data_IF_615308396258
#
_entry.id   IF_615308396258
#
_cell.length_a   1.000
_cell.length_b   1.000
_cell.length_c   1.000
_cell.angle_alpha   90.00
_cell.angle_beta   90.00
_cell.angle_gamma   90.00
#
_symmetry.space_group_name_H-M   'P 1'
#
loop_
_entity.id
_entity.type
_entity.pdbx_description
1 polymer ?
#
# COMPACT_ATOMS: atom_id res chain seq x y z
N UNK A 1 -36.56 36.54 -42.13
CA UNK A 1 -36.44 36.12 -40.70
C UNK A 1 -36.69 34.66 -40.69
N UNK A 2 -37.12 34.00 -42.18
CA UNK A 2 -37.69 32.14 -41.40
C UNK A 2 -36.17 31.17 -42.27
N UNK A 3 -35.47 31.61 -43.02
CA UNK A 3 -34.21 31.24 -43.18
C UNK A 3 -33.50 30.81 -42.28
N UNK A 4 -33.28 31.69 -41.01
CA UNK A 4 -32.12 31.45 -39.85
C UNK A 4 -32.87 30.52 -38.88
N UNK A 5 -34.26 30.35 -38.64
CA UNK A 5 -34.53 29.60 -37.92
C UNK A 5 -34.80 28.14 -38.46
N UNK A 6 -34.70 27.79 -39.80
CA UNK A 6 -33.99 26.30 -40.73
C UNK A 6 -33.22 26.24 -40.53
N UNK A 7 -32.01 27.14 -40.47
CA UNK A 7 -30.75 26.73 -40.27
C UNK A 7 -30.15 26.24 -38.94
N UNK A 8 -30.94 26.90 -37.85
CA UNK A 8 -30.63 26.92 -36.81
C UNK A 8 -31.20 24.88 -36.44
N UNK A 9 -32.50 24.58 -36.91
CA UNK A 9 -33.25 23.54 -36.48
C UNK A 9 -32.12 22.20 -37.19
N UNK A 10 -31.66 22.63 -38.50
CA UNK A 10 -30.86 21.51 -39.06
C UNK A 10 -28.71 21.58 -38.51
N UNK A 11 -28.83 22.44 -37.65
CA UNK A 11 -27.71 22.67 -37.36
C UNK A 11 -27.66 21.89 -35.49
N UNK A 12 -28.86 22.25 -35.04
CA UNK A 12 -29.50 21.30 -33.95
C UNK A 12 -29.28 19.44 -33.94
N UNK A 13 -30.42 19.35 -35.19
CA UNK A 13 -30.31 17.91 -35.97
C UNK A 13 -28.73 17.38 -36.23
N UNK A 14 -27.80 18.20 -36.62
CA UNK A 14 -26.77 17.46 -37.14
C UNK A 14 -25.72 17.66 -35.59
N UNK A 15 -26.13 17.86 -34.84
CA UNK A 15 -25.16 17.88 -33.54
C UNK A 15 -26.08 16.63 -32.45
N UNK A 16 -27.41 16.49 -32.88
CA UNK A 16 -27.89 15.50 -31.83
C UNK A 16 -26.78 13.61 -32.44
N UNK A 17 -26.44 13.35 -31.48
CA UNK A 17 -25.76 12.32 -31.29
C UNK A 17 -26.92 11.43 -31.75
N UNK A 18 -26.89 10.45 -32.36
CA UNK A 18 -27.80 9.16 -32.17
C UNK A 18 -27.63 8.45 -31.22
N UNK A 19 -29.02 7.85 -30.59
CA UNK A 19 -29.03 7.37 -29.23
C UNK A 19 -28.03 5.87 -29.79
N UNK A 20 -27.69 5.16 -31.22
CA UNK A 20 -26.38 4.05 -31.50
C UNK A 20 -25.11 5.29 -30.67
N UNK A 21 -25.52 5.96 -30.83
CA UNK A 21 -23.50 6.55 -30.87
C UNK A 21 -23.48 6.90 -29.57
N UNK A 22 -24.63 7.39 -29.08
CA UNK A 22 -24.72 7.99 -27.39
C UNK A 22 -24.14 6.71 -26.83
N UNK A 23 -25.33 5.30 -26.67
CA UNK A 23 -24.74 4.08 -26.88
C UNK A 23 -23.10 3.24 -26.63
N UNK A 24 -22.63 3.40 -27.67
CA UNK A 24 -21.37 3.30 -27.87
C UNK A 24 -19.72 4.42 -27.17
N UNK A 25 -20.15 5.67 -26.61
CA UNK A 25 -19.99 6.68 -26.08
C UNK A 25 -19.73 6.21 -24.42
N UNK A 26 -21.15 6.16 -24.34
CA UNK A 26 -21.47 5.16 -22.69
C UNK A 26 -20.37 3.83 -22.76
N UNK A 27 -20.73 3.00 -23.23
CA UNK A 27 -19.35 1.76 -23.39
C UNK A 27 -18.22 1.91 -23.34
N UNK A 28 -17.75 2.74 -23.97
CA UNK A 28 -16.36 3.79 -23.98
C UNK A 28 -15.48 3.96 -22.85
N UNK A 29 -16.84 5.31 -22.08
CA UNK A 29 -16.51 5.57 -20.92
C UNK A 29 -16.99 4.63 -19.92
N UNK A 30 -17.38 4.00 -20.00
CA UNK A 30 -17.14 2.35 -19.28
C UNK A 30 -15.76 1.75 -19.35
N UNK A 31 -15.72 1.88 -20.33
CA UNK A 31 -14.83 1.08 -20.44
C UNK A 31 -12.85 1.42 -19.67
N UNK A 32 -13.18 2.61 -20.03
CA UNK A 32 -12.02 3.76 -19.69
C UNK A 32 -12.26 4.04 -18.07
N UNK A 33 -13.16 4.12 -17.21
CA UNK A 33 -13.30 3.87 -16.45
C UNK A 33 -13.30 2.49 -15.61
N UNK A 34 -12.88 1.37 -15.92
CA UNK A 34 -12.61 0.59 -15.37
C UNK A 34 -11.45 -0.07 -15.92
N UNK A 35 -10.33 1.01 -16.86
CA UNK A 35 -9.37 0.60 -17.32
C UNK A 35 -8.29 1.29 -16.04
N UNK A 36 -8.98 2.70 -15.70
CA UNK A 36 -8.53 3.89 -14.78
C UNK A 36 -8.65 3.15 -12.94
N UNK A 37 -9.50 2.51 -13.00
CA UNK A 37 -9.67 1.67 -11.67
C UNK A 37 -8.69 0.70 -11.36
N UNK A 38 -8.43 -0.38 -12.36
CA UNK A 38 -7.04 -1.27 -12.63
C UNK A 38 -5.93 -0.60 -12.51
N UNK A 39 -5.42 0.45 -13.39
CA UNK A 39 -4.52 1.61 -13.14
C UNK A 39 -4.22 2.25 -11.94
N UNK A 40 -4.89 2.80 -11.05
CA UNK A 40 -5.21 3.33 -9.55
C UNK A 40 -4.32 2.06 -9.28
N UNK A 41 -5.22 0.83 -9.23
CA UNK A 41 -4.60 -0.91 -8.13
C UNK A 41 -3.09 -0.98 -8.38
N UNK A 42 -3.05 -1.03 -9.65
CA UNK A 42 -1.53 -1.24 -10.07
C UNK A 42 -0.38 -0.48 -9.70
N UNK A 43 -0.75 0.47 -10.13
CA UNK A 43 0.05 1.44 -9.51
C UNK A 43 0.49 1.94 -7.90
N UNK A 44 -0.77 1.74 -7.12
CA UNK A 44 -0.76 1.46 -5.57
C UNK A 44 -0.10 0.20 -4.97
N UNK A 45 -0.21 -0.89 -5.84
CA UNK A 45 0.35 -2.06 -5.27
C UNK A 45 1.71 -2.13 -5.65
N UNK A 46 2.65 -1.71 -6.59
CA UNK A 46 3.95 -1.38 -7.57
C UNK A 46 4.56 -0.02 -6.40
N UNK A 47 3.87 0.59 -5.65
CA UNK A 47 4.27 1.65 -4.63
C UNK A 47 3.91 1.08 -3.22
N UNK A 48 3.13 0.20 -3.13
CA UNK A 48 3.84 -0.63 -1.59
C UNK A 48 4.68 -1.92 -1.44
N UNK A 49 4.76 -2.33 -2.66
CA UNK A 49 5.66 -3.17 -3.43
C UNK A 49 7.12 -2.73 -2.87
N UNK A 50 7.25 -2.30 -3.37
CA UNK A 50 8.36 -0.81 -3.80
C UNK A 50 8.65 -0.04 -2.02
N UNK A 51 7.93 0.55 -1.61
CA UNK A 51 8.05 1.04 -0.20
C UNK A 51 8.41 -0.15 0.87
N UNK A 52 7.75 -1.58 0.79
CA UNK A 52 8.59 -2.31 1.50
C UNK A 52 9.65 -2.97 1.79
N UNK A 53 9.97 -3.21 0.02
CA UNK A 53 11.09 -3.51 -0.19
C UNK A 53 12.24 -2.83 0.26
N UNK A 54 12.42 -1.66 -0.14
CA UNK A 54 13.11 -0.03 0.66
C UNK A 54 13.06 -0.14 1.55
N UNK A 55 12.11 -0.43 2.70
CA UNK A 55 12.06 -0.38 4.33
C UNK A 55 13.18 -1.60 4.46
N UNK A 56 12.55 -2.84 4.50
CA UNK A 56 13.68 -4.16 4.16
C UNK A 56 15.05 -3.95 3.93
N UNK A 57 15.25 -3.17 2.62
CA UNK A 57 16.55 -3.24 2.60
C UNK A 57 17.00 -2.28 3.39
N UNK A 58 16.74 -1.10 4.14
CA UNK A 58 17.19 -0.18 4.85
C UNK A 58 17.36 -0.67 5.99
N UNK A 59 16.52 -1.53 6.77
CA UNK A 59 16.70 -2.38 7.99
C UNK A 59 17.86 -2.79 8.05
N UNK A 60 17.52 -3.78 7.30
CA UNK A 60 18.98 -4.68 6.61
C UNK A 60 20.13 -4.51 6.75
N UNK A 61 20.02 -2.59 6.40
CA UNK A 61 21.65 -2.63 5.51
C UNK A 61 22.39 -1.78 7.08
N UNK A 62 23.40 -2.56 7.50
CA UNK A 62 24.21 -1.89 8.56
C UNK A 62 24.76 -0.78 7.98
N UNK A 63 24.73 0.01 8.69
CA UNK A 63 26.00 1.73 8.56
C UNK A 63 26.26 2.48 7.90
N UNK A 64 26.55 1.94 6.77
CA UNK A 64 26.99 2.39 5.41
C UNK A 64 25.78 3.60 5.08
N UNK A 65 24.84 3.76 4.67
CA UNK A 65 23.88 4.64 4.02
C UNK A 65 23.14 5.38 5.12
N UNK A 66 22.30 6.51 5.76
CA UNK A 66 21.49 6.86 6.45
C UNK A 66 19.93 6.45 6.12
N UNK A 67 19.02 6.21 6.66
CA UNK A 67 17.42 6.46 6.34
C UNK A 67 17.01 7.08 5.74
N UNK A 68 17.64 8.40 5.80
CA UNK A 68 17.30 9.32 4.49
C UNK A 68 17.71 9.10 3.45
N UNK A 69 18.99 8.56 3.10
CA UNK A 69 19.68 8.25 1.82
C UNK A 69 18.72 7.17 1.09
N UNK A 70 18.05 6.42 2.35
CA UNK A 70 17.28 5.10 1.66
C UNK A 70 15.82 5.71 1.00
N UNK A 71 15.51 6.65 1.79
CA UNK A 71 14.00 7.18 1.65
C UNK A 71 14.35 8.04 0.47
N UNK A 72 15.39 8.95 0.16
CA UNK A 72 15.60 9.93 -0.98
C UNK A 72 15.49 8.84 -2.18
N UNK A 73 16.18 7.71 -2.13
CA UNK A 73 16.33 6.47 -3.04
C UNK A 73 14.62 5.86 -3.65
N UNK A 74 13.90 5.94 -2.30
CA UNK A 74 12.47 5.55 -2.82
C UNK A 74 11.82 6.55 -3.20
N UNK A 75 12.18 7.37 -3.32
CA UNK A 75 11.46 8.86 -3.87
C UNK A 75 11.61 9.29 -5.33
N UNK A 76 12.91 8.57 -6.14
CA UNK A 76 13.46 8.59 -6.87
C UNK A 76 12.93 7.29 -7.58
N UNK A 77 13.14 5.91 -7.29
CA UNK A 77 13.01 5.17 -7.92
C UNK A 77 11.31 4.79 -7.82
N UNK A 78 10.48 5.83 -7.07
CA UNK A 78 8.90 6.20 -7.27
C UNK A 78 8.62 7.06 -8.17
N UNK A 79 9.55 7.76 -8.82
CA UNK A 79 9.28 8.42 -9.73
C UNK A 79 9.21 7.91 -10.97
N UNK A 80 10.91 7.15 -10.95
CA UNK A 80 11.13 6.40 -12.47
C UNK A 80 9.86 5.40 -12.21
N UNK A 81 8.72 4.93 -11.32
CA UNK A 81 8.19 3.53 -11.66
C UNK A 81 6.53 4.58 -11.80
N UNK A 82 6.60 5.74 -12.65
CA UNK A 82 4.67 6.73 -12.61
C UNK A 82 4.37 6.43 -11.24
N UNK A 83 4.97 6.51 -10.00
CA UNK A 83 4.35 6.18 -8.74
C UNK A 83 4.53 7.58 -8.21
N UNK A 84 4.18 8.89 -8.62
CA UNK A 84 4.53 9.97 -7.58
C UNK A 84 3.53 10.17 -6.60
N UNK A 85 4.14 10.65 -5.71
CA UNK A 85 3.27 11.47 -4.22
C UNK A 85 2.20 10.65 -3.79
N UNK A 86 2.46 9.09 -3.97
CA UNK A 86 1.67 7.77 -2.72
C UNK A 86 2.65 7.51 -1.93
N UNK A 87 3.89 7.78 -1.62
CA UNK A 87 4.66 7.39 -0.89
C UNK A 87 4.29 7.71 1.01
N UNK A 88 4.28 7.31 1.40
CA UNK A 88 4.34 7.79 2.99
C UNK A 88 5.34 8.40 3.33
N UNK A 89 4.94 9.55 4.43
CA UNK A 89 6.37 10.62 4.52
C UNK A 89 7.68 9.83 4.85
N UNK A 90 8.62 10.87 5.31
CA UNK A 90 9.90 10.17 5.46
C UNK A 90 9.84 9.27 6.78
N UNK A 91 8.99 10.30 8.18
CA UNK A 91 9.01 9.94 9.33
C UNK A 91 8.51 8.42 9.51
N UNK A 92 7.56 8.68 8.73
CA UNK A 92 6.44 7.13 8.71
C UNK A 92 7.24 5.91 8.13
N UNK A 93 8.15 5.90 7.15
CA UNK A 93 9.48 5.14 6.71
C UNK A 93 10.19 4.74 7.68
N UNK A 94 11.14 6.00 8.44
CA UNK A 94 11.78 5.82 9.45
C UNK A 94 11.11 4.69 11.07
N UNK A 95 9.69 5.43 11.07
CA UNK A 95 9.03 4.10 11.99
C UNK A 95 8.98 2.73 11.45
N UNK A 96 8.85 2.87 10.71
CA UNK A 96 8.56 1.42 9.69
C UNK A 96 10.11 0.61 10.10
N UNK A 97 11.20 1.42 9.81
CA UNK A 97 12.37 0.66 9.58
C UNK A 97 12.73 0.59 10.96
N UNK A 98 12.53 0.86 11.85
CA UNK A 98 12.54 0.95 12.82
C UNK A 98 11.85 -0.17 13.69
N UNK A 99 10.37 -0.24 13.27
CA UNK A 99 9.98 -1.75 13.23
C UNK A 99 10.63 -2.68 12.98
N UNK A 100 10.86 -3.11 11.60
CA UNK A 100 11.33 -4.21 10.91
C UNK A 100 12.60 -4.58 12.07
N UNK A 101 13.65 -3.82 12.25
CA UNK A 101 15.02 -3.86 12.58
C UNK A 101 14.79 -4.72 14.23
N UNK A 102 13.78 -3.96 14.72
CA UNK A 102 13.30 -5.00 16.20
C UNK A 102 12.46 -5.98 15.79
N UNK A 103 11.74 -6.38 14.86
CA UNK A 103 11.23 -7.21 14.04
C UNK A 103 12.10 -8.64 14.11
N UNK A 104 13.11 -8.22 13.17
CA UNK A 104 14.24 -8.76 12.94
C UNK A 104 15.00 -9.43 13.84
N UNK A 105 15.54 -8.26 15.08
CA UNK A 105 15.84 -9.00 16.17
C UNK A 105 15.10 -10.12 17.05
N UNK A 106 14.06 -10.38 16.57
CA UNK A 106 13.17 -11.63 16.83
C UNK A 106 12.74 -12.68 15.95
N UNK A 107 13.58 -12.78 14.71
CA UNK A 107 13.08 -13.33 14.00
C UNK A 107 11.70 -13.26 13.12
N UNK A 108 11.06 -12.54 13.07
CA UNK A 108 9.71 -11.89 12.95
C UNK A 108 9.72 -11.16 11.42
N UNK A 109 10.78 -10.48 11.63
CA UNK A 109 10.65 -9.51 10.72
C UNK A 109 10.23 -10.03 9.00
N UNK A 110 10.06 -9.20 8.41
CA UNK A 110 9.72 -9.61 6.85
C UNK A 110 11.29 -9.51 5.87
N UNK A 111 11.57 -10.61 5.14
CA UNK A 111 12.57 -10.86 3.96
C UNK A 111 12.20 -10.18 2.97
N UNK A 112 13.07 -10.30 2.37
CA UNK A 112 13.23 -9.47 0.73
C UNK A 112 12.17 -10.33 -0.58
N UNK A 113 12.37 -12.04 0.23
CA UNK A 113 11.33 -13.08 -0.26
C UNK A 113 10.17 -12.90 -0.06
N UNK A 114 9.84 -12.37 1.43
CA UNK A 114 8.69 -12.22 1.60
C UNK A 114 7.56 -11.54 0.83
N UNK A 115 8.26 -10.15 0.53
CA UNK A 115 7.93 -9.25 -0.61
C UNK A 115 7.43 -9.61 -1.93
N UNK A 116 8.96 -10.13 -2.34
CA UNK A 116 8.68 -10.66 -3.70
C UNK A 116 7.70 -11.95 -4.02
N UNK A 117 7.26 -12.62 -2.80
CA UNK A 117 5.80 -13.59 -2.63
C UNK A 117 4.43 -12.81 -2.61
N UNK A 118 4.85 -11.87 -2.48
CA UNK A 118 3.71 -11.10 -1.90
C UNK A 118 3.22 -10.06 -3.15
N UNK A 119 4.62 -9.94 -3.88
CA UNK A 119 4.21 -9.18 -5.49
C UNK A 119 3.94 -10.32 -6.34
N UNK A 120 4.11 -11.39 -6.67
CA UNK A 120 4.15 -12.64 -7.38
C UNK A 120 2.54 -12.77 -7.12
N UNK A 121 1.99 -12.83 -5.63
CA UNK A 121 0.76 -12.99 -5.39
C UNK A 121 -0.60 -12.06 -5.72
N UNK A 122 -0.22 -10.93 -5.76
CA UNK A 122 -0.77 -9.53 -6.36
C UNK A 122 -0.98 -9.66 -7.96
N UNK A 123 0.00 -10.37 -8.78
CA UNK A 123 0.38 -10.24 -10.23
C UNK A 123 -0.61 -11.43 -10.03
N UNK A 124 -1.09 -12.40 -9.68
CA UNK A 124 -1.94 -13.35 -10.13
C UNK A 124 -3.42 -13.42 -9.70
N UNK A 125 -3.96 -12.69 -8.74
CA UNK A 125 -4.76 -12.30 -8.21
C UNK A 125 -5.22 -10.98 -8.62
N UNK A 126 -6.15 -11.01 -9.43
CA UNK A 126 -6.90 -9.41 -9.86
C UNK A 126 -7.07 -8.34 -8.23
N UNK A 127 -7.04 -9.37 -7.29
CA UNK A 127 -7.18 -8.89 -5.84
C UNK A 127 -7.07 -7.26 -5.49
N UNK A 128 -8.59 -7.33 -5.49
CA UNK A 128 -9.50 -6.10 -4.71
C UNK A 128 -9.09 -5.71 -3.27
N UNK A 129 -8.04 -7.18 -2.84
CA UNK A 129 -7.67 -6.89 -1.38
C UNK A 129 -6.87 -5.95 -0.77
N UNK A 130 -7.45 -5.32 0.24
CA UNK A 130 -6.77 -4.20 0.89
C UNK A 130 -5.78 -4.98 1.42
N UNK A 131 -4.64 -4.97 1.38
CA UNK A 131 -3.25 -5.88 1.81
C UNK A 131 -2.33 -4.64 2.07
N UNK A 132 -2.28 -4.57 3.14
CA UNK A 132 -1.11 -3.45 3.77
C UNK A 132 -0.28 -4.70 4.72
N UNK A 133 0.72 -5.23 4.21
CA UNK A 133 1.87 -5.96 5.03
C UNK A 133 1.83 -5.45 6.01
N UNK A 134 2.31 -4.42 6.12
CA UNK A 134 2.95 -4.00 7.14
C UNK A 134 2.07 -3.69 8.32
N UNK A 135 0.31 -3.77 7.94
CA UNK A 135 -0.85 -3.87 9.02
C UNK A 135 -0.41 -5.13 9.58
N UNK A 136 -0.39 -5.66 9.09
CA UNK A 136 -0.82 -7.71 9.53
C UNK A 136 0.78 -7.62 10.51
N UNK A 137 1.42 -7.29 10.20
CA UNK A 137 3.14 -7.17 10.44
C UNK A 137 3.06 -6.15 11.98
N UNK A 138 2.14 -4.94 12.43
CA UNK A 138 1.72 -3.99 13.00
C UNK A 138 0.90 -4.67 13.83
N UNK A 139 -0.06 -5.57 13.70
CA UNK A 139 -0.97 -6.33 14.04
C UNK A 139 -0.52 -7.67 14.73
N UNK A 140 0.52 -8.33 14.58
CA UNK A 140 1.67 -9.59 15.28
C UNK A 140 2.38 -8.94 16.19
N UNK A 141 3.27 -7.49 15.78
CA UNK A 141 4.37 -7.52 16.84
C UNK A 141 3.33 -6.60 18.13
N UNK A 142 2.11 -6.10 17.59
CA UNK A 142 1.06 -5.55 19.08
C UNK A 142 0.50 -6.36 20.05
N UNK A 143 0.33 -8.14 19.23
CA UNK A 143 0.04 -8.80 20.21
C UNK A 143 1.14 -9.56 20.81
N UNK A 144 2.18 -9.75 20.29
CA UNK A 144 3.51 -10.53 21.40
C UNK A 144 3.69 -9.72 22.27
N UNK A 145 3.69 -8.42 22.19
CA UNK A 145 3.69 -7.64 23.43
C UNK A 145 2.64 -7.06 24.15
N UNK A 146 1.63 -7.73 23.93
CA UNK A 146 0.43 -7.74 25.21
C UNK A 146 0.38 -9.03 25.42
N UNK A 147 0.81 -9.50 24.64
CA UNK A 147 0.47 -11.60 25.49
C UNK A 147 2.17 -11.79 26.19
N UNK A 148 3.41 -10.95 25.96
CA UNK A 148 4.48 -10.67 26.82
C UNK A 148 3.82 -9.99 28.31
N UNK A 149 3.58 -8.75 28.25
CA UNK A 149 2.66 -7.85 29.00
C UNK A 149 1.98 -8.86 29.47
N UNK A 150 1.01 -9.53 29.57
CA UNK A 150 -0.08 -10.16 30.44
C UNK A 150 0.46 -11.25 31.07
N UNK A 151 1.42 -12.11 30.03
CA UNK A 151 2.30 -13.10 30.88
C UNK A 151 3.39 -12.49 31.63
N UNK A 152 3.72 -11.45 32.07
CA UNK A 152 4.52 -10.58 33.27
C UNK A 152 3.58 -10.32 33.66
N UNK A 153 2.19 -10.09 33.72
CA UNK A 153 0.79 -9.45 34.92
C UNK A 153 0.71 -10.60 35.14
N UNK A 154 0.65 -12.19 34.78
CA UNK A 154 0.43 -13.47 35.65
C UNK A 154 1.63 -14.35 36.38
N UNK A 155 2.59 -13.47 36.28
CA UNK A 155 3.44 -14.33 37.69
C UNK A 155 2.56 -13.96 38.85
N UNK A 156 2.52 -15.64 39.24
CA UNK A 156 1.34 -15.29 40.54
C UNK A 156 1.99 -15.11 41.85
N UNK A 157 1.17 -14.74 42.88
CA UNK A 157 2.09 -14.24 43.68
C UNK A 157 2.49 -15.33 44.71
N UNK A 158 2.02 -16.44 43.86
CA UNK A 158 2.35 -17.76 44.68
C UNK A 158 3.67 -18.16 45.02
N UNK A 159 4.82 -17.25 44.09
CA UNK A 159 6.17 -18.01 44.28
C UNK A 159 6.54 -16.82 45.80
N UNK A 160 6.26 -15.30 45.77
CA UNK A 160 6.63 -14.97 47.22
C UNK A 160 6.10 -15.56 48.19
N UNK A 161 4.85 -16.27 48.55
CA UNK A 161 4.43 -16.75 49.54
C UNK A 161 5.17 -18.32 50.05
N UNK A 162 6.19 -18.84 48.95
CA UNK A 162 6.83 -20.05 49.41
C UNK A 162 8.38 -19.67 49.73
N UNK A 163 8.54 -18.44 49.65
CA UNK A 163 10.13 -17.70 50.10
C UNK A 163 9.68 -17.56 51.60
N UNK A 164 9.12 -16.57 51.77
CA UNK A 164 8.37 -16.11 53.17
C UNK A 164 7.93 -17.08 54.15
N UNK A 165 8.19 -18.58 54.11
CA UNK A 165 7.77 -19.50 55.18
C UNK A 165 8.26 -21.02 55.10
N UNK A 166 10.13 -20.76 54.94
CA UNK A 166 10.68 -21.61 55.14
C UNK A 166 12.25 -21.22 55.96
#
# INVERSE_FOLDING_TARGET
MKHMKSQRVARLEALSVTSRAEGIYRRIAEASRRLEFRSIGARRRATVALYLRSVVECAAGEKVQSVRHFYRQLEFSALANGCPGILPSESTFRRHVRFQRRADGHGEGLTLEDVAAAEQWWCEEDSTGSFWPLQRLMIKAGRTRRAERLKLSKKPASEAARLAGA
#
